data_IF_883668760764
#
_entry.id   IF_883668760764
#
_cell.length_a   1.000
_cell.length_b   1.000
_cell.length_c   1.000
_cell.angle_alpha   90.00
_cell.angle_beta   90.00
_cell.angle_gamma   90.00
#
_symmetry.space_group_name_H-M   'P 1'
#
loop_
_entity.id
_entity.type
_entity.pdbx_description
1 polymer ?
#
# COMPACT_ATOMS: atom_id res chain seq x y z
N UNK A 1 6.68 -14.71 7.17
CA UNK A 1 7.09 -14.44 5.74
C UNK A 1 8.81 -14.71 5.53
N UNK A 2 9.17 -14.96 4.82
CA UNK A 2 10.85 -15.40 4.59
C UNK A 2 11.36 -14.40 3.08
N UNK A 3 12.09 -13.76 3.20
CA UNK A 3 13.16 -13.20 1.83
C UNK A 3 13.76 -14.21 1.96
N UNK A 4 14.97 -14.00 0.60
CA UNK A 4 15.62 -14.67 0.39
C UNK A 4 15.48 -16.63 0.62
N UNK A 5 13.91 -16.81 0.32
CA UNK A 5 13.75 -18.34 0.79
C UNK A 5 12.72 -18.79 -0.17
N UNK A 6 12.88 -19.62 -1.34
CA UNK A 6 11.96 -19.85 -2.34
C UNK A 6 10.60 -20.43 -1.63
N UNK A 7 10.69 -21.11 -0.59
CA UNK A 7 9.69 -21.59 0.02
C UNK A 7 8.72 -21.21 0.66
N UNK A 8 9.41 -20.03 1.14
CA UNK A 8 8.88 -18.65 2.09
C UNK A 8 8.55 -17.49 1.56
N UNK A 9 8.64 -17.44 -0.10
CA UNK A 9 8.99 -15.91 -0.09
C UNK A 9 7.96 -15.73 -1.13
N UNK A 10 6.63 -16.42 -0.70
CA UNK A 10 5.64 -16.92 -1.61
C UNK A 10 4.53 -16.94 -0.64
N UNK A 11 3.18 -16.30 -0.56
CA UNK A 11 2.29 -16.61 0.38
C UNK A 11 1.04 -16.66 0.04
N UNK A 12 -0.26 -17.23 -0.38
CA UNK A 12 -1.28 -17.10 -0.71
C UNK A 12 -2.47 -17.46 0.50
N UNK A 13 -3.52 -16.63 0.82
CA UNK A 13 -3.83 -16.80 2.14
C UNK A 13 -5.50 -16.33 1.36
N UNK A 14 -6.66 -17.18 2.26
CA UNK A 14 -8.08 -16.88 1.86
C UNK A 14 -8.60 -15.71 2.37
N UNK A 15 -9.25 -14.94 2.00
CA UNK A 15 -10.00 -14.05 3.17
C UNK A 15 -11.13 -13.67 3.51
N UNK A 16 -11.72 -15.11 2.61
CA UNK A 16 -13.26 -15.39 3.60
C UNK A 16 -14.50 -14.35 2.59
N UNK A 17 -14.05 -13.45 2.36
CA UNK A 17 -15.29 -12.50 2.03
C UNK A 17 -15.68 -12.25 0.60
N UNK A 18 -15.32 -13.33 -0.39
CA UNK A 18 -16.12 -13.99 -1.40
C UNK A 18 -16.41 -13.33 -2.60
N UNK A 19 -16.40 -11.76 -2.26
CA UNK A 19 -16.16 -10.34 -3.01
C UNK A 19 -14.84 -9.70 -3.50
N UNK A 20 -14.82 -9.38 -4.37
CA UNK A 20 -13.39 -8.71 -4.50
C UNK A 20 -13.42 -6.97 -3.29
N UNK A 21 -12.54 -6.93 -2.63
CA UNK A 21 -12.00 -6.30 -1.66
C UNK A 21 -12.08 -4.94 -2.08
N UNK A 22 -12.52 -3.65 -1.18
CA UNK A 22 -12.49 -2.00 -1.49
C UNK A 22 -11.19 -1.61 -0.96
N UNK A 23 -10.62 -2.69 0.31
CA UNK A 23 -8.99 -2.34 0.48
C UNK A 23 -8.67 -3.78 1.27
N UNK A 24 -7.53 -3.39 0.83
CA UNK A 24 -6.60 -4.53 1.43
C UNK A 24 -5.03 -4.09 2.07
N UNK A 25 -4.92 -4.14 3.34
CA UNK A 25 -4.04 -3.37 3.84
C UNK A 25 -2.91 -4.87 4.43
N UNK A 26 -1.88 -4.54 4.16
CA UNK A 26 -0.79 -4.95 4.24
C UNK A 26 0.37 -4.83 5.42
N UNK A 27 0.56 -5.58 6.52
CA UNK A 27 1.47 -4.93 7.73
C UNK A 27 2.32 -5.70 8.37
N UNK A 28 3.56 -5.32 7.96
CA UNK A 28 4.81 -6.22 7.83
C UNK A 28 5.36 -5.75 8.85
N UNK A 29 5.66 -6.82 10.05
CA UNK A 29 6.46 -6.50 11.48
C UNK A 29 7.72 -7.60 11.49
N UNK A 30 9.07 -6.92 11.63
CA UNK A 30 10.49 -7.28 11.51
C UNK A 30 10.31 -8.77 12.52
N UNK A 31 11.10 -9.78 12.75
CA UNK A 31 10.56 -11.14 13.51
C UNK A 31 11.94 -11.22 14.66
N UNK A 32 13.02 -10.33 14.11
CA UNK A 32 14.16 -10.53 14.76
C UNK A 32 13.76 -10.04 16.74
N UNK A 33 14.07 -10.79 18.02
CA UNK A 33 14.43 -10.65 18.98
C UNK A 33 15.63 -9.81 18.98
N UNK A 34 14.91 -8.48 19.20
CA UNK A 34 16.04 -7.24 19.78
C UNK A 34 15.45 -5.83 20.15
N UNK A 35 14.31 -5.73 21.00
CA UNK A 35 14.58 -4.51 21.52
C UNK A 35 13.66 -3.60 20.73
N UNK A 36 13.92 -3.06 19.74
CA UNK A 36 13.18 -1.85 19.14
C UNK A 36 12.38 -2.01 17.59
N UNK A 37 12.15 -2.76 17.45
CA UNK A 37 10.80 -2.73 16.08
C UNK A 37 9.76 -3.04 16.11
N UNK A 38 9.12 -2.18 16.90
CA UNK A 38 7.37 -2.51 17.46
C UNK A 38 6.14 -1.93 15.85
N UNK A 39 7.40 -1.70 15.14
CA UNK A 39 6.83 -0.65 13.89
C UNK A 39 6.30 -1.92 12.70
N UNK A 40 5.04 -1.56 12.16
CA UNK A 40 4.73 -2.24 11.00
C UNK A 40 4.91 -1.02 9.90
N UNK A 41 5.37 -1.52 8.52
CA UNK A 41 5.66 -1.18 7.42
C UNK A 41 4.33 -2.09 6.46
N UNK A 42 4.08 -1.00 5.62
CA UNK A 42 3.15 -1.14 4.50
C UNK A 42 3.70 -1.96 3.42
N UNK A 43 2.51 -2.73 2.97
CA UNK A 43 3.17 -3.89 1.73
C UNK A 43 3.01 -2.78 0.73
N UNK A 44 3.25 -3.02 -0.61
CA UNK A 44 3.14 -2.10 -1.77
C UNK A 44 2.27 -3.07 -2.63
N UNK A 45 1.43 -2.72 -3.74
CA UNK A 45 0.74 -3.40 -4.50
C UNK A 45 1.59 -3.29 -5.74
N UNK A 46 2.44 -3.51 -6.17
CA UNK A 46 3.65 -3.79 -7.03
C UNK A 46 5.21 -3.56 -6.78
N UNK A 47 5.87 -4.51 -7.31
CA UNK A 47 7.45 -4.49 -6.70
C UNK A 47 7.99 -3.45 -7.21
N UNK A 48 8.74 -2.45 -7.12
CA UNK A 48 9.87 -1.14 -7.66
C UNK A 48 10.90 -1.24 -8.15
N UNK A 49 11.36 -2.68 -8.23
CA UNK A 49 12.24 -2.70 -8.86
C UNK A 49 13.06 -4.19 -9.09
N UNK A 50 13.75 -5.04 -10.55
CA UNK A 50 14.21 -6.36 -9.99
C UNK A 50 15.70 -6.40 -9.07
N UNK A 51 15.83 -7.62 -8.83
CA UNK A 51 17.09 -7.66 -8.61
C UNK A 51 18.55 -7.80 -8.67
N UNK A 52 19.07 -7.00 -10.20
CA UNK A 52 20.29 -7.13 -11.33
C UNK A 52 21.18 -6.26 -11.19
N UNK A 53 20.28 -5.15 -9.62
CA UNK A 53 21.56 -4.18 -8.71
C UNK A 53 21.99 -4.62 -7.50
N UNK A 54 22.92 -4.33 -7.65
CA UNK A 54 24.02 -5.09 -6.39
C UNK A 54 23.91 -3.64 -5.27
N UNK A 55 22.28 -3.82 -4.74
CA UNK A 55 21.68 -2.05 -3.79
C UNK A 55 20.47 -2.83 -3.32
N UNK A 56 20.13 -2.28 -2.14
CA UNK A 56 19.02 -3.20 -1.17
C UNK A 56 17.98 -2.48 -2.01
N UNK A 57 16.54 -3.67 -1.91
CA UNK A 57 15.20 -3.51 -2.26
C UNK A 57 14.45 -4.12 -1.51
N UNK A 58 12.99 -3.87 -0.82
CA UNK A 58 12.56 -4.74 -0.82
C UNK A 58 11.18 -4.18 -0.70
N UNK A 59 10.16 -4.64 0.54
CA UNK A 59 8.78 -4.48 1.15
C UNK A 59 8.37 -6.26 0.64
N UNK A 60 6.68 -6.43 1.46
CA UNK A 60 6.02 -7.15 0.79
C UNK A 60 5.25 -6.55 -0.23
N UNK A 61 4.95 -7.11 -1.26
CA UNK A 61 4.36 -7.27 -2.51
C UNK A 61 3.04 -7.73 -2.77
N UNK A 62 1.69 -7.28 -2.98
CA UNK A 62 0.62 -8.28 -3.20
C UNK A 62 -0.22 -8.27 -4.28
N UNK A 63 -0.88 -9.01 -4.81
CA UNK A 63 -2.20 -9.07 -5.76
C UNK A 63 -3.08 -9.61 -4.34
N UNK A 64 -4.46 -9.80 -5.26
CA UNK A 64 -5.69 -9.68 -4.47
C UNK A 64 -6.38 -10.33 -5.57
N UNK A 65 -7.45 -11.15 -4.85
CA UNK A 65 -9.24 -11.62 -6.00
C UNK A 65 -10.36 -11.61 -5.09
N UNK A 66 -11.19 -11.81 -5.36
CA UNK A 66 -12.48 -12.32 -4.87
C UNK A 66 -12.07 -12.89 -3.68
N UNK A 67 -11.28 -13.83 -3.44
CA UNK A 67 -11.09 -15.17 -2.55
C UNK A 67 -10.20 -15.33 -2.12
N UNK A 68 -9.18 -14.90 -2.79
CA UNK A 68 -7.44 -15.21 -1.69
C UNK A 68 -6.86 -13.90 -2.04
N UNK A 69 -5.88 -13.28 -1.17
CA UNK A 69 -4.52 -12.52 -1.33
C UNK A 69 -3.26 -13.36 -1.35
N UNK A 70 -2.55 -12.94 -2.49
CA UNK A 70 -0.83 -13.57 -2.57
C UNK A 70 0.12 -12.46 -2.52
N UNK A 71 0.71 -12.87 -1.92
CA UNK A 71 1.89 -12.02 -1.35
C UNK A 71 3.20 -12.56 -1.73
N UNK A 72 3.93 -11.40 -1.83
CA UNK A 72 5.81 -12.12 -2.38
C UNK A 72 6.61 -11.14 -1.87
N UNK A 73 7.49 -11.78 -0.98
CA UNK A 73 8.64 -11.15 -0.50
C UNK A 73 9.97 -11.47 -1.62
N UNK A 74 10.72 -9.87 -1.26
CA UNK A 74 12.10 -10.36 -2.25
C UNK A 74 13.08 -11.95 -1.86
N UNK A 75 13.14 -12.26 -3.38
CA UNK A 75 13.71 -13.76 -3.35
C UNK A 75 14.91 -13.39 -4.18
N UNK A 76 16.50 -14.25 -4.13
CA UNK A 76 16.98 -14.31 -4.96
C UNK A 76 16.86 -14.71 -6.37
N UNK A 77 16.90 -13.42 -7.43
CA UNK A 77 17.06 -14.20 -9.10
C UNK A 77 18.79 -14.18 -8.98
N UNK A 78 19.20 -14.66 -9.97
CA UNK A 78 20.30 -14.05 -10.54
C UNK A 78 21.61 -14.19 -10.48
N UNK A 79 22.10 -13.86 -8.98
CA UNK A 79 23.43 -13.50 -8.70
C UNK A 79 23.27 -12.56 -7.35
N UNK A 80 22.24 -12.12 -7.10
CA UNK A 80 22.16 -10.56 -6.22
C UNK A 80 21.51 -10.49 -5.00
N UNK A 81 21.86 -11.41 -3.80
CA UNK A 81 20.90 -11.12 -2.48
C UNK A 81 20.71 -10.14 -1.30
N UNK A 82 20.25 -8.98 -2.24
CA UNK A 82 20.17 -7.77 -1.44
C UNK A 82 18.66 -7.59 -1.39
N UNK A 83 17.44 -8.64 -1.23
CA UNK A 83 16.32 -8.01 -1.35
C UNK A 83 15.45 -8.53 0.08
N UNK A 84 15.20 -7.69 0.63
CA UNK A 84 14.64 -7.64 2.46
C UNK A 84 13.12 -7.25 2.49
N UNK A 85 12.31 -8.07 2.84
CA UNK A 85 11.44 -7.71 3.64
C UNK A 85 11.03 -6.38 4.35
N UNK A 86 11.85 -5.75 4.98
CA UNK A 86 11.85 -4.61 5.59
C UNK A 86 13.70 -4.07 5.47
N UNK A 87 13.72 -2.88 4.93
CA UNK A 87 14.82 -2.12 4.56
C UNK A 87 14.85 -0.81 5.41
N UNK A 88 15.94 -0.62 6.02
CA UNK A 88 15.87 1.10 7.21
C UNK A 88 17.02 1.76 7.36
N UNK A 89 18.10 0.87 7.05
CA UNK A 89 19.73 0.88 6.94
C UNK A 89 20.52 1.70 5.77
N UNK A 90 21.76 1.29 6.64
CA UNK A 90 23.02 1.48 5.41
C UNK A 90 23.08 3.02 4.84
N UNK A 91 23.89 3.49 4.07
CA UNK A 91 24.32 5.17 3.63
C UNK A 91 22.96 5.50 3.22
N UNK A 92 21.51 4.72 2.91
CA UNK A 92 20.73 5.60 2.09
C UNK A 92 19.73 5.64 2.64
N UNK A 93 19.33 5.65 3.62
CA UNK A 93 18.46 5.80 4.65
C UNK A 93 19.11 6.62 5.94
N UNK A 94 18.41 7.43 6.27
CA UNK A 94 19.18 8.04 7.92
C UNK A 94 17.35 7.52 8.94
N UNK A 95 17.85 7.51 9.92
CA UNK A 95 16.35 6.89 10.91
C UNK A 95 16.48 6.53 11.94
N UNK A 96 15.31 6.66 13.30
CA UNK A 96 16.12 6.13 14.38
C UNK A 96 15.94 4.58 14.65
N UNK A 97 16.24 4.07 13.45
CA UNK A 97 15.94 2.36 13.22
C UNK A 97 16.93 1.94 12.02
N UNK A 98 17.42 1.49 12.47
CA UNK A 98 18.44 0.82 10.91
C UNK A 98 18.23 -0.58 11.00
N UNK A 99 17.64 -1.19 10.16
CA UNK A 99 17.27 -3.17 10.01
C UNK A 99 17.11 -3.13 8.57
N UNK A 100 17.86 -4.53 8.43
CA UNK A 100 18.12 -5.43 7.04
C UNK A 100 17.45 -6.88 7.18
N UNK A 101 15.84 -7.11 6.73
CA UNK A 101 15.47 -7.81 7.77
C UNK A 101 14.46 -8.92 6.60
N UNK A 102 14.92 -9.83 7.08
CA UNK A 102 14.71 -11.28 6.12
C UNK A 102 13.19 -12.22 6.35
N UNK A 103 13.30 -11.77 7.77
CA UNK A 103 12.50 -12.72 8.38
C UNK A 103 11.20 -11.83 9.11
N UNK A 104 10.12 -11.91 8.45
CA UNK A 104 8.92 -11.13 8.93
C UNK A 104 7.87 -11.63 9.10
N UNK A 105 7.01 -11.23 10.44
CA UNK A 105 5.62 -11.47 10.57
C UNK A 105 4.54 -10.79 9.50
N UNK A 106 3.45 -11.15 9.39
CA UNK A 106 2.37 -10.22 8.16
C UNK A 106 0.89 -10.44 8.62
N UNK A 107 0.74 -9.38 9.36
CA UNK A 107 -1.12 -9.13 9.54
C UNK A 107 -1.43 -8.62 8.00
N UNK A 108 -2.73 -9.42 7.58
CA UNK A 108 -3.82 -8.71 6.40
C UNK A 108 -5.02 -8.31 7.24
N UNK A 109 -5.41 -7.05 6.18
CA UNK A 109 -6.71 -6.31 6.99
C UNK A 109 -7.39 -6.57 5.49
N UNK A 110 -8.84 -6.66 5.78
CA UNK A 110 -9.32 -7.15 3.96
C UNK A 110 -10.87 -6.28 4.50
N UNK A 111 -11.07 -5.41 3.52
CA UNK A 111 -12.12 -4.69 3.72
C UNK A 111 -13.21 -4.39 2.59
N UNK A 112 -14.45 -5.43 2.69
CA UNK A 112 -15.28 -5.87 1.72
C UNK A 112 -16.39 -4.04 1.94
N UNK A 113 -17.22 -4.30 0.27
CA UNK A 113 -18.16 -3.05 -0.08
C UNK A 113 -19.12 -3.18 1.39
N UNK A 114 -19.34 -3.55 2.12
CA UNK A 114 -19.91 -3.91 3.63
C UNK A 114 -19.36 -2.74 4.80
N UNK A 115 -18.19 -2.75 4.80
CA UNK A 115 -17.38 -2.19 5.65
C UNK A 115 -16.82 -0.84 5.06
N UNK A 116 -17.55 0.22 3.73
CA UNK A 116 -17.39 1.15 3.02
C UNK A 116 -18.95 1.64 2.97
N UNK A 117 -19.13 3.06 2.93
CA UNK A 117 -20.24 3.52 2.34
C UNK A 117 -19.92 3.72 1.14
N UNK A 118 -21.36 3.17 0.34
CA UNK A 118 -21.00 3.76 -1.31
C UNK A 118 -19.82 4.92 -1.93
N UNK A 119 -19.46 5.05 -2.83
CA UNK A 119 -18.18 5.40 -3.23
C UNK A 119 -19.22 6.81 -3.85
N UNK A 120 -18.79 7.80 -3.71
CA UNK A 120 -19.73 9.07 -4.14
C UNK A 120 -19.00 9.08 -5.86
N UNK A 121 -17.79 8.53 -5.71
CA UNK A 121 -17.43 8.62 -7.59
C UNK A 121 -16.75 7.45 -7.40
N UNK A 122 -17.64 6.47 -8.63
CA UNK A 122 -16.60 5.23 -9.08
C UNK A 122 -16.39 5.07 -10.44
N UNK A 123 -15.49 4.35 -11.19
CA UNK A 123 -15.75 4.59 -12.68
C UNK A 123 -15.86 2.82 -12.53
N UNK A 124 -16.23 2.30 -14.05
CA UNK A 124 -16.32 0.74 -14.38
C UNK A 124 -15.04 0.54 -14.47
N UNK A 125 -14.41 -0.73 -15.36
CA UNK A 125 -13.56 -1.21 -15.42
C UNK A 125 -12.93 -0.61 -16.88
N UNK A 126 -11.69 0.35 -16.75
CA UNK A 126 -11.71 0.86 -17.92
C UNK A 126 -10.20 0.50 -18.75
N UNK A 127 -10.13 0.12 -20.02
CA UNK A 127 -8.37 -0.43 -20.50
C UNK A 127 -7.39 0.55 -19.72
N UNK A 128 -6.21 -0.34 -19.57
CA UNK A 128 -4.98 0.47 -19.29
C UNK A 128 -4.04 -0.54 -19.55
N UNK A 129 -3.04 0.21 -20.43
CA UNK A 129 -1.40 -0.16 -20.74
C UNK A 129 -0.16 0.72 -20.52
N UNK A 130 1.10 -0.14 -20.29
CA UNK A 130 2.01 0.84 -20.02
C UNK A 130 2.51 1.23 -21.03
N UNK A 131 2.85 2.78 -21.33
CA UNK A 131 3.90 3.34 -22.90
C UNK A 131 2.97 4.90 -22.50
N UNK A 132 3.45 5.48 -21.64
CA UNK A 132 3.43 6.95 -21.01
C UNK A 132 2.12 7.28 -21.42
N UNK A 133 1.49 6.41 -20.59
CA UNK A 133 -0.27 6.60 -20.32
C UNK A 133 -0.38 7.88 -19.09
N UNK A 134 -0.33 8.80 -19.13
CA UNK A 134 -1.24 9.77 -17.54
C UNK A 134 -2.68 9.81 -18.17
N UNK A 135 -3.28 9.30 -17.29
CA UNK A 135 -5.08 9.51 -17.65
C UNK A 135 -5.36 10.72 -16.75
N UNK A 136 -6.01 11.73 -16.76
CA UNK A 136 -6.65 12.72 -16.26
C UNK A 136 -8.37 12.72 -15.68
N UNK A 137 -8.84 11.94 -15.21
CA UNK A 137 -11.00 11.75 -14.61
C UNK A 137 -11.15 12.82 -13.73
N UNK A 138 -11.96 13.69 -14.40
CA UNK A 138 -12.34 14.25 -13.54
C UNK A 138 -13.83 13.43 -12.42
N UNK A 139 -13.68 13.78 -11.09
CA UNK A 139 -14.18 12.94 -10.33
C UNK A 139 -15.87 13.56 -9.62
N UNK A 140 -15.91 15.03 -10.27
CA UNK A 140 -17.30 15.76 -9.82
C UNK A 140 -17.67 15.84 -8.16
N UNK A 141 -17.11 15.85 -7.36
CA UNK A 141 -17.02 15.52 -5.70
C UNK A 141 -17.21 17.32 -5.63
N UNK A 142 -16.38 17.72 -6.29
CA UNK A 142 -15.91 19.72 -6.40
C UNK A 142 -15.30 19.67 -4.48
N UNK A 143 -14.62 19.06 -3.78
CA UNK A 143 -13.95 18.84 -2.60
C UNK A 143 -12.89 17.89 -3.12
N UNK A 144 -11.71 18.26 -2.54
CA UNK A 144 -10.53 16.59 -2.25
C UNK A 144 -11.14 16.00 -2.06
N UNK A 145 -11.22 14.30 -2.07
CA UNK A 145 -11.83 13.17 -1.63
C UNK A 145 -10.85 12.82 -0.71
N UNK A 146 -11.48 12.46 0.66
CA UNK A 146 -10.95 12.19 1.45
C UNK A 146 -10.14 10.97 2.22
N UNK A 147 -10.68 10.13 0.45
CA UNK A 147 -10.36 8.40 0.39
C UNK A 147 -10.79 8.48 -0.85
N UNK A 148 -9.26 7.41 -2.14
CA UNK A 148 -9.03 7.04 -2.79
C UNK A 148 -8.77 5.69 -3.08
N UNK A 149 -9.36 5.04 -3.88
CA UNK A 149 -8.59 3.77 -3.81
C UNK A 149 -8.87 3.67 -5.51
N UNK A 150 -7.31 3.02 -6.23
CA UNK A 150 -7.14 2.74 -7.45
C UNK A 150 -6.91 1.23 -7.37
N UNK A 151 -7.69 0.71 -8.31
CA UNK A 151 -7.47 -1.14 -8.46
C UNK A 151 -6.99 -1.80 -9.77
N UNK A 152 -6.10 -1.77 -10.12
CA UNK A 152 -5.65 -2.81 -11.16
C UNK A 152 -6.05 -3.83 -11.28
N UNK A 153 -7.07 -4.44 -12.54
CA UNK A 153 -7.20 -5.86 -12.61
C UNK A 153 -5.84 -6.24 -13.95
N UNK A 154 -5.15 -6.95 -13.40
CA UNK A 154 -4.16 -7.43 -14.13
C UNK A 154 -4.70 -8.65 -15.49
N UNK A 155 -4.39 -7.87 -16.27
CA UNK A 155 -4.85 -8.49 -17.87
C UNK A 155 -6.41 -9.14 -17.73
N UNK A 156 -6.23 -10.61 -18.73
CA UNK A 156 -7.74 -11.00 -18.32
C UNK A 156 -7.28 -12.11 -17.11
N UNK A 157 -7.21 -11.78 -16.19
CA UNK A 157 -6.59 -12.44 -14.31
C UNK A 157 -7.74 -12.33 -13.90
N UNK A 158 -8.21 -12.72 -12.80
CA UNK A 158 -8.76 -12.63 -11.82
C UNK A 158 -8.40 -11.78 -10.59
N UNK A 159 -6.91 -11.56 -10.73
CA UNK A 159 -6.38 -10.59 -9.86
C UNK A 159 -6.85 -9.28 -10.01
N UNK A 160 -6.11 -8.74 -8.83
CA UNK A 160 -5.86 -6.60 -8.44
C UNK A 160 -4.61 -6.46 -8.02
N UNK A 161 -4.38 -5.31 -8.16
CA UNK A 161 -3.23 -5.11 -7.51
C UNK A 161 -3.55 -3.28 -6.66
N UNK A 162 -3.31 -2.93 -5.73
CA UNK A 162 -3.39 -1.58 -5.53
C UNK A 162 -2.64 -0.10 -6.38
N UNK A 163 -3.34 0.47 -6.63
CA UNK A 163 -2.28 1.94 -7.21
C UNK A 163 -1.44 2.22 -6.02
N UNK A 164 -0.42 2.95 -6.73
CA UNK A 164 0.48 3.40 -5.48
C UNK A 164 0.93 4.85 -5.43
N UNK A 165 0.87 5.01 -4.42
CA UNK A 165 0.74 6.84 -4.46
C UNK A 165 2.60 7.53 -4.07
N UNK A 166 3.11 6.51 -4.26
CA UNK A 166 5.12 6.74 -4.68
C UNK A 166 5.49 5.93 -5.71
N UNK A 167 7.02 6.30 -6.15
CA UNK A 167 7.81 4.82 -6.96
C UNK A 167 9.16 5.30 -6.70
N UNK A 168 10.41 4.46 -5.86
CA UNK A 168 11.58 4.88 -5.96
C UNK A 168 12.37 4.57 -6.89
N UNK A 169 12.71 5.47 -7.45
CA UNK A 169 13.34 4.98 -8.79
C UNK A 169 14.74 5.08 -8.51
N UNK A 170 15.85 4.19 -8.47
CA UNK A 170 17.43 4.62 -8.61
C UNK A 170 17.69 5.28 -10.02
N UNK A 171 18.48 6.28 -10.02
CA UNK A 171 18.56 7.38 -11.03
C UNK A 171 18.74 6.68 -12.37
N UNK A 172 20.46 6.96 -12.92
CA UNK A 172 20.49 6.53 -14.53
C UNK A 172 20.48 5.04 -14.61
N UNK A 173 20.22 4.31 -13.54
CA UNK A 173 20.50 2.88 -13.48
C UNK A 173 19.31 2.20 -14.12
N UNK A 174 17.88 2.89 -14.80
CA UNK A 174 17.09 2.95 -15.12
C UNK A 174 16.84 2.06 -16.55
N UNK A 175 18.14 1.93 -17.06
CA UNK A 175 17.86 0.67 -18.27
C UNK A 175 17.98 -0.11 -18.19
N UNK A 176 18.53 -0.67 -17.13
CA UNK A 176 18.76 -2.30 -16.76
C UNK A 176 17.38 -2.59 -15.91
N UNK A 177 16.99 -1.70 -14.81
CA UNK A 177 16.05 -2.05 -13.56
C UNK A 177 14.38 -2.51 -14.32
N UNK A 178 13.69 -3.10 -14.51
CA UNK A 178 12.57 -3.56 -14.47
C UNK A 178 11.49 -3.13 -13.04
N UNK A 179 10.29 -2.30 -13.25
CA UNK A 179 9.51 -1.52 -12.18
C UNK A 179 8.07 -2.36 -12.68
N UNK A 180 7.41 -1.91 -11.36
CA UNK A 180 5.59 -2.21 -11.47
C UNK A 180 4.75 -1.04 -10.73
N UNK A 181 4.07 -0.97 -10.75
CA UNK A 181 2.90 0.27 -10.48
C UNK A 181 2.44 1.06 -11.14
N UNK A 182 1.24 1.24 -10.87
CA UNK A 182 0.50 2.42 -11.27
C UNK A 182 0.60 3.49 -10.29
N UNK A 183 1.05 4.40 -10.49
CA UNK A 183 1.13 5.60 -9.86
C UNK A 183 -0.31 6.58 -9.52
N UNK A 184 -0.53 6.74 -8.81
CA UNK A 184 -1.94 7.99 -8.45
C UNK A 184 -1.97 9.27 -7.76
N UNK A 185 -2.66 10.00 -7.99
CA UNK A 185 -2.50 11.08 -7.00
C UNK A 185 -4.24 11.74 -7.43
N UNK A 186 -4.86 12.90 -6.74
CA UNK A 186 -6.04 13.38 -6.51
C UNK A 186 -5.91 14.95 -6.04
N UNK A 187 -7.08 15.70 -6.72
CA UNK A 187 -7.04 16.88 -5.82
C UNK A 187 -9.04 17.58 -5.68
N UNK A 188 -9.11 18.87 -5.12
CA UNK A 188 -10.14 18.83 -5.63
C UNK A 188 -11.38 18.18 -7.16
N UNK A 189 -10.86 18.70 -8.05
CA UNK A 189 -10.90 17.83 -9.40
C UNK A 189 -10.86 16.91 -10.48
N UNK A 190 -9.54 16.60 -9.92
CA UNK A 190 -9.45 15.04 -10.69
C UNK A 190 -8.30 14.37 -10.17
N UNK A 191 -8.87 13.28 -10.35
CA UNK A 191 -7.35 12.21 -9.94
C UNK A 191 -6.51 11.89 -11.47
N UNK A 192 -5.42 11.55 -10.92
CA UNK A 192 -4.95 11.28 -12.30
C UNK A 192 -3.88 10.22 -12.05
N UNK A 193 -3.85 9.33 -13.03
CA UNK A 193 -2.99 8.16 -12.73
C UNK A 193 -1.91 7.85 -13.90
N UNK A 194 -0.35 7.37 -13.58
CA UNK A 194 0.62 7.36 -14.54
C UNK A 194 0.75 5.82 -14.90
N UNK A 195 1.25 5.38 -15.61
CA UNK A 195 1.71 4.56 -16.25
C UNK A 195 3.25 4.66 -16.24
N UNK A 196 3.82 3.23 -16.16
CA UNK A 196 5.10 3.54 -16.03
C UNK A 196 5.59 3.72 -17.75
N UNK A 197 7.02 4.40 -18.00
CA UNK A 197 7.76 4.21 -19.69
C UNK A 197 8.66 3.25 -19.76
N UNK A 198 8.77 2.31 -20.72
CA UNK A 198 10.23 2.23 -21.10
C UNK A 198 10.53 0.64 -19.94
N UNK A 199 9.70 -0.40 -20.32
CA UNK A 199 9.97 -1.65 -20.22
C UNK A 199 9.37 -2.18 -18.89
N UNK A 200 8.73 -1.25 -17.73
CA UNK A 200 7.94 -1.45 -16.53
C UNK A 200 6.71 -1.88 -16.65
N UNK A 201 5.83 -2.50 -15.55
CA UNK A 201 4.91 -2.71 -15.93
C UNK A 201 3.94 -2.79 -14.85
N UNK A 202 2.42 -2.66 -14.73
CA UNK A 202 1.12 -2.55 -14.39
C UNK A 202 1.23 -3.33 -12.92
N UNK A 203 1.65 -4.33 -12.96
CA UNK A 203 2.43 -4.70 -11.27
C UNK A 203 3.26 -5.95 -11.86
N UNK A 204 4.22 -5.91 -10.98
CA UNK A 204 5.71 -6.66 -10.95
C UNK A 204 5.86 -7.52 -9.75
N UNK A 205 6.19 -8.85 -10.18
CA UNK A 205 6.75 -10.20 -8.83
C UNK A 205 7.51 -10.77 -10.01
N UNK A 206 8.46 -10.37 -10.51
CA UNK A 206 9.58 -11.03 -10.75
C UNK A 206 10.83 -11.05 -11.05
N UNK A 207 11.64 -11.49 -11.40
CA UNK A 207 13.53 -11.50 -11.09
C UNK A 207 13.38 -10.23 -9.91
N UNK A 208 13.61 -11.52 -8.50
CA UNK A 208 13.83 -10.68 -7.62
C UNK A 208 12.56 -11.12 -6.39
N UNK A 209 11.54 -11.34 -7.21
CA UNK A 209 10.19 -11.40 -5.97
C UNK A 209 9.60 -12.84 -6.30
N UNK A 210 9.61 -13.52 -5.01
CA UNK A 210 9.33 -14.75 -4.76
C UNK A 210 9.82 -16.11 -5.30
N UNK A 211 8.98 -16.74 -5.77
CA UNK A 211 9.47 -17.70 -6.99
C UNK A 211 8.34 -17.59 -8.17
N UNK A 212 7.58 -16.56 -8.28
CA UNK A 212 6.85 -16.26 -9.35
C UNK A 212 7.80 -15.46 -10.57
N UNK A 213 6.75 -15.67 -11.62
CA UNK A 213 7.68 -14.91 -13.06
C UNK A 213 6.20 -14.22 -13.35
N UNK A 214 5.77 -13.09 -12.91
CA UNK A 214 4.54 -12.36 -12.88
C UNK A 214 5.22 -10.70 -13.29
N UNK A 215 4.48 -10.42 -14.51
CA UNK A 215 4.51 -9.26 -15.23
C UNK A 215 3.44 -8.68 -16.06
N UNK A 216 3.04 -7.83 -15.34
CA UNK A 216 1.69 -7.42 -16.89
C UNK A 216 1.86 -6.10 -16.83
N UNK A 217 1.61 -5.86 -18.27
CA UNK A 217 2.07 -4.68 -19.20
C UNK A 217 0.65 -4.04 -19.76
N UNK A 218 -0.16 -4.83 -19.47
CA UNK A 218 -1.83 -4.46 -19.76
C UNK A 218 -3.12 -4.94 -18.86
N UNK A 219 -4.47 -3.99 -18.72
CA UNK A 219 -5.28 -4.54 -18.15
C UNK A 219 -6.55 -3.72 -18.01
N UNK A 220 -6.67 -3.48 -17.03
CA UNK A 220 -7.83 -2.79 -16.41
C UNK A 220 -7.92 -1.89 -15.62
N UNK A 221 -8.22 -0.80 -14.84
CA UNK A 221 -8.24 0.39 -13.97
C UNK A 221 -9.62 0.25 -13.71
N UNK A 222 -10.44 0.28 -12.08
CA UNK A 222 -11.06 1.34 -11.55
C UNK A 222 -10.57 2.15 -10.34
N UNK A 223 -11.30 3.22 -9.99
CA UNK A 223 -11.34 4.28 -9.32
C UNK A 223 -12.90 4.05 -8.31
N UNK A 224 -12.28 4.19 -7.04
CA UNK A 224 -13.28 4.35 -6.13
C UNK A 224 -12.80 5.53 -5.22
N UNK A 225 -13.69 6.56 -4.82
CA UNK A 225 -13.39 7.73 -4.36
C UNK A 225 -15.00 8.41 -3.33
N UNK A 226 -14.39 8.99 -2.37
CA UNK A 226 -15.73 9.19 -1.27
C UNK A 226 -15.07 10.69 -0.53
N UNK A 227 -15.74 11.52 -0.66
CA UNK A 227 -15.75 12.89 -0.32
C UNK A 227 -15.96 12.87 0.87
N UNK A 228 -16.45 12.24 1.86
CA UNK A 228 -16.15 11.42 3.43
C UNK A 228 -16.50 9.65 4.24
N UNK A 229 -15.78 9.59 4.24
CA UNK A 229 -15.77 7.92 4.67
C UNK A 229 -16.49 7.88 6.14
N UNK A 230 -17.08 8.83 6.93
CA UNK A 230 -18.43 9.42 7.89
C UNK A 230 -19.76 8.50 7.30
N UNK A 231 -19.90 7.93 8.52
CA UNK A 231 -20.88 7.33 8.56
C UNK A 231 -22.05 7.72 9.69
N UNK A 232 -23.49 8.17 9.93
CA UNK A 232 -23.81 8.81 11.16
C UNK A 232 -24.15 7.80 12.36
N UNK A 233 -23.18 7.57 13.65
CA UNK A 233 -24.11 6.93 14.77
C UNK A 233 -22.68 6.74 16.07
N UNK A 234 -23.01 7.29 17.17
CA UNK A 234 -22.84 6.87 18.84
C UNK A 234 -21.41 6.74 19.27
N UNK A 235 -21.29 7.27 20.18
CA UNK A 235 -20.00 7.77 21.08
C UNK A 235 -18.53 6.71 21.73
N UNK A 236 -17.70 7.21 21.87
CA UNK A 236 -16.53 6.70 22.58
C UNK A 236 -15.30 7.53 22.74
N UNK A 237 -14.52 7.64 23.59
CA UNK A 237 -13.26 8.32 23.81
C UNK A 237 -12.09 7.56 23.09
N UNK A 238 -11.13 8.40 22.88
CA UNK A 238 -9.69 7.54 22.66
C UNK A 238 -8.34 8.45 22.69
N UNK A 239 -7.36 7.82 23.50
CA UNK A 239 -6.10 8.85 24.05
C UNK A 239 -5.02 8.31 23.18
N UNK A 240 -4.61 9.51 22.28
CA UNK A 240 -3.31 9.98 21.68
C UNK A 240 -2.75 10.53 22.32
N UNK A 241 -1.61 10.06 22.43
CA UNK A 241 0.14 10.76 22.75
C UNK A 241 0.30 11.12 21.40
N UNK A 242 1.17 12.53 21.32
CA UNK A 242 2.08 13.30 20.27
C UNK A 242 3.22 13.81 20.57
N UNK A 243 4.40 12.81 20.55
CA UNK A 243 5.94 13.38 21.16
C UNK A 243 6.27 14.05 19.73
N UNK A 244 5.96 15.44 20.40
CA UNK A 244 6.81 16.86 20.31
C UNK A 244 8.70 16.72 20.46
N UNK A 245 9.17 17.04 19.45
CA UNK A 245 10.47 16.96 19.28
C UNK A 245 10.66 18.15 20.21
N UNK A 246 11.43 18.10 21.50
CA UNK A 246 11.88 19.07 22.63
C UNK A 246 10.94 20.02 23.24
N UNK A 247 9.73 19.00 24.06
CA UNK A 247 8.66 19.29 24.36
C UNK A 247 8.09 18.45 25.41
N UNK A 248 7.87 18.08 26.72
CA UNK A 248 6.67 17.27 27.25
C UNK A 248 6.15 16.92 26.21
N UNK A 249 5.77 15.66 26.14
CA UNK A 249 4.61 15.21 25.40
C UNK A 249 3.34 15.37 26.10
N UNK A 250 2.81 15.78 25.04
CA UNK A 250 1.07 16.27 25.22
C UNK A 250 0.16 14.78 25.22
N UNK A 251 -0.07 14.67 25.97
CA UNK A 251 -1.44 13.38 25.85
C UNK A 251 -2.84 14.35 25.45
N UNK A 252 -3.55 13.61 24.11
CA UNK A 252 -4.96 14.62 23.71
C UNK A 252 -5.46 13.49 23.68
N UNK A 253 -6.72 13.38 24.87
CA UNK A 253 -7.31 12.22 24.99
C UNK A 253 -8.94 13.10 24.09
N UNK A 254 -8.83 12.42 22.49
CA UNK A 254 -10.05 12.95 21.61
C UNK A 254 -11.59 12.09 22.31
N UNK A 255 -12.35 12.70 22.61
CA UNK A 255 -13.69 11.66 22.64
C UNK A 255 -14.53 11.73 21.13
N UNK A 256 -14.11 10.41 20.62
CA UNK A 256 -14.92 9.71 19.31
C UNK A 256 -16.70 9.89 19.37
N UNK A 257 -17.17 10.31 18.45
CA UNK A 257 -18.43 10.12 18.52
C UNK A 257 -19.06 8.45 17.98
N UNK A 258 -17.92 7.60 17.91
CA UNK A 258 -18.32 6.08 17.61
C UNK A 258 -17.14 5.22 18.59
N UNK A 259 -17.94 4.16 18.75
CA UNK A 259 -16.97 3.06 19.06
C UNK A 259 -16.01 2.66 17.98
N UNK A 260 -15.19 2.16 18.68
CA UNK A 260 -13.76 2.23 17.34
C UNK A 260 -13.26 0.66 18.33
N UNK A 261 -13.65 -0.61 16.87
CA UNK A 261 -12.39 -1.28 17.21
C UNK A 261 -10.89 -1.08 16.28
N UNK A 262 -10.06 -0.77 16.98
CA UNK A 262 -9.11 -0.20 16.15
C UNK A 262 -7.89 -1.38 15.27
N UNK A 263 -8.43 -2.35 15.58
CA UNK A 263 -8.13 -3.21 14.91
C UNK A 263 -8.77 -3.60 12.89
N UNK A 264 -10.04 -3.12 13.28
CA UNK A 264 -11.30 -3.14 12.06
C UNK A 264 -11.36 -2.12 11.53
N UNK A 265 -11.31 -0.62 12.20
CA UNK A 265 -11.80 0.70 12.34
C UNK A 265 -10.60 1.75 11.63
N UNK A 266 -10.92 2.45 10.57
CA UNK A 266 -10.38 3.63 10.30
C UNK A 266 -10.83 4.97 11.12
N UNK A 267 -9.72 5.58 11.43
CA UNK A 267 -9.75 6.98 11.95
C UNK A 267 -8.98 8.13 11.24
N UNK A 268 -10.30 8.90 10.75
CA UNK A 268 -9.49 10.24 10.44
C UNK A 268 -9.36 11.46 11.77
N UNK A 269 -7.53 11.58 11.65
CA UNK A 269 -7.40 12.57 12.59
C UNK A 269 -6.71 13.86 11.85
N UNK A 270 -7.88 14.81 12.30
CA UNK A 270 -6.96 16.57 11.82
C UNK A 270 -6.57 17.08 12.78
N UNK A 271 -5.80 17.76 13.18
CA UNK A 271 -4.29 17.94 13.83
C UNK A 271 -4.58 19.85 13.66
N UNK A 272 -5.56 20.49 13.78
CA UNK A 272 -5.03 22.10 13.38
C UNK A 272 -4.24 22.99 13.72
N UNK A 273 -3.60 23.50 12.88
CA UNK A 273 -2.62 24.91 13.71
C UNK A 273 -2.61 25.43 14.66
N UNK A 274 -3.95 25.28 15.51
CA UNK A 274 -4.44 25.89 17.03
C UNK A 274 -4.65 25.29 18.22
N UNK A 275 -4.16 23.84 17.65
CA UNK A 275 -3.99 23.02 18.89
C UNK A 275 -5.39 22.15 18.92
N UNK A 276 -6.49 22.41 17.88
CA UNK A 276 -8.00 22.16 17.79
C UNK A 276 -7.79 20.46 16.83
N UNK A 277 -8.51 19.32 17.81
CA UNK A 277 -8.26 18.33 16.91
C UNK A 277 -9.95 18.02 16.49
N UNK A 278 -9.81 17.71 15.09
CA UNK A 278 -11.48 17.22 14.57
C UNK A 278 -11.08 16.08 14.54
N UNK A 279 -12.20 15.09 14.66
CA UNK A 279 -11.63 13.71 14.35
C UNK A 279 -13.42 13.15 13.50
N UNK A 280 -13.00 11.94 12.61
CA UNK A 280 -14.10 11.69 12.12
C UNK A 280 -14.06 10.11 11.75
N UNK A 281 -14.87 8.92 12.00
CA UNK A 281 -14.29 7.98 12.10
C UNK A 281 -14.75 7.04 11.02
N UNK A 282 -14.12 6.56 9.93
CA UNK A 282 -13.63 6.30 8.33
C UNK A 282 -13.80 4.71 8.59
N UNK A 283 -15.41 3.80 8.37
CA UNK A 283 -15.40 2.65 8.79
C UNK A 283 -14.63 1.64 9.26
#
# INVERSE_FOLDING_TARGET
MQSQNDNMSQVKWNHGLKEIPVKVDIQVRPSTTGGESEYYFPGVGSGQRSDDVNSPYGGIVYKYSNESIVLYAPNKHDGYPSGYAVYTGGSNWNGPIQQAESNVSVRIRVWGQQHFPEPDFFTNWKSINIGNVMKEIHHQLDTTPEYVVLQIKLGNTKYIADGIGYVMPLGDQMKYNKWGGVLYGYDNRTIRIWTNIHGGSLFYAKDGWGISNESFTEGYYRILAWSSLSSNRAQTTIKMALPFINSTSRDFEIELDQIIDIKCDFIDVRVCPNNTVETTKAV
#
